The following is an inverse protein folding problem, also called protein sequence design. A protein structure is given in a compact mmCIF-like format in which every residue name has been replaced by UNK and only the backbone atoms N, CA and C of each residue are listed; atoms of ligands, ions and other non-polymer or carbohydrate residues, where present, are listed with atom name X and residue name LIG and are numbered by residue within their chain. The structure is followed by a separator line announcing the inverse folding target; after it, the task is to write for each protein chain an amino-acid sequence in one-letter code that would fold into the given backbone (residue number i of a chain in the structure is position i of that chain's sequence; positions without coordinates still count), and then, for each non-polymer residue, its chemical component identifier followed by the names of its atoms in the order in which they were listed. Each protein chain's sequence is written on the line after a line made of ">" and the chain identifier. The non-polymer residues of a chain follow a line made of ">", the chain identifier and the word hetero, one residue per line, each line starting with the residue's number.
data_IF_217673775617
#
_entry.id   IF_217673775617
#
_cell.length_a   1.000
_cell.length_b   1.000
_cell.length_c   1.000
_cell.angle_alpha   90.00
_cell.angle_beta   90.00
_cell.angle_gamma   90.00
#
_symmetry.space_group_name_H-M   'P 1'
#
loop_
_entity.id
_entity.type
_entity.pdbx_description
1 polymer ?
#
# COMPACT_ATOMS: atom_id res chain seq x y z
N UNK A 1 -8.01 -1.39 27.69
CA UNK A 1 -6.86 -0.52 27.22
C UNK A 1 -6.53 -0.83 25.65
N UNK A 2 -6.46 -0.34 24.89
CA UNK A 2 -6.01 -0.85 23.52
C UNK A 2 -4.53 -0.68 23.17
N UNK A 3 -3.55 -1.66 22.98
CA UNK A 3 -2.40 -1.44 23.24
C UNK A 3 -1.90 -2.09 21.07
N UNK A 4 -1.20 -1.32 20.76
CA UNK A 4 -1.42 -0.99 19.33
C UNK A 4 0.05 -0.67 18.83
N UNK A 5 1.07 -1.70 18.14
CA UNK A 5 2.51 -1.81 17.83
C UNK A 5 2.66 -1.69 16.13
N UNK A 6 3.85 -0.55 16.14
CA UNK A 6 4.10 -0.14 15.09
C UNK A 6 5.13 -0.13 14.29
N UNK A 7 5.39 -1.22 13.53
CA UNK A 7 6.82 -1.98 13.20
C UNK A 7 7.06 -0.99 11.60
N UNK A 8 8.21 -0.97 12.01
CA UNK A 8 8.23 0.08 10.94
C UNK A 8 8.75 1.96 11.00
N UNK A 9 8.47 2.31 12.53
CA UNK A 9 7.85 3.52 13.15
C UNK A 9 9.01 4.81 12.61
N UNK A 10 10.01 4.07 11.72
CA UNK A 10 11.19 5.49 11.25
C UNK A 10 10.87 5.46 10.38
N UNK A 11 9.50 5.22 9.83
CA UNK A 11 8.70 5.65 8.35
C UNK A 11 9.09 7.02 8.28
N UNK A 12 9.31 8.16 7.12
CA UNK A 12 9.01 9.53 7.13
C UNK A 12 7.87 10.00 6.69
N UNK A 13 6.97 8.73 5.86
CA UNK A 13 6.04 8.98 5.45
C UNK A 13 4.62 8.50 6.18
N UNK A 14 5.15 7.57 7.09
CA UNK A 14 3.62 6.97 7.71
C UNK A 14 3.84 7.21 10.00
N UNK A 15 5.51 6.97 9.96
CA UNK A 15 5.86 6.92 11.59
C UNK A 15 4.80 8.04 12.18
N UNK A 16 5.39 9.43 12.50
CA UNK A 16 4.55 10.44 12.73
C UNK A 16 3.47 10.90 12.45
N UNK A 17 3.02 10.40 11.10
CA UNK A 17 1.58 10.89 10.89
C UNK A 17 0.56 10.04 11.34
N UNK A 18 0.77 8.53 11.47
CA UNK A 18 -0.26 7.52 12.22
C UNK A 18 -0.33 7.91 13.65
N UNK A 19 0.89 8.48 14.27
CA UNK A 19 1.00 9.32 15.50
C UNK A 19 -0.03 10.30 15.10
N UNK A 20 -0.25 11.07 15.09
CA UNK A 20 -1.52 12.30 14.28
C UNK A 20 -2.81 11.83 14.55
N UNK A 21 -3.13 10.46 13.58
CA UNK A 21 -4.33 10.07 13.05
C UNK A 21 -5.13 9.37 14.69
N UNK A 22 -4.11 8.64 15.65
CA UNK A 22 -4.17 8.30 16.76
C UNK A 22 -4.24 8.92 17.85
N UNK A 23 -3.60 10.44 17.80
CA UNK A 23 -3.95 11.18 18.41
C UNK A 23 -5.34 12.15 18.58
N UNK A 24 -5.16 12.06 17.47
CA UNK A 24 -7.26 12.55 17.12
C UNK A 24 -8.13 11.76 16.67
N UNK A 25 -8.09 10.75 17.47
CA UNK A 25 -9.11 9.67 17.21
C UNK A 25 -9.52 9.77 18.91
N UNK A 26 -10.89 10.43 19.16
CA UNK A 26 -10.99 10.35 20.29
C UNK A 26 -11.39 9.00 21.23
N UNK A 27 -11.79 8.47 20.33
CA UNK A 27 -12.13 6.33 21.27
C UNK A 27 -10.65 5.97 21.45
N UNK A 28 -9.67 6.20 21.03
CA UNK A 28 -8.23 5.99 21.46
C UNK A 28 -7.33 6.46 22.54
N UNK A 29 -8.35 7.04 23.24
CA UNK A 29 -7.78 7.88 24.12
C UNK A 29 -7.37 6.46 25.47
N UNK A 30 -6.44 6.50 26.16
CA UNK A 30 -5.96 5.54 27.16
C UNK A 30 -5.37 4.47 26.03
N UNK A 31 -5.40 4.24 24.76
CA UNK A 31 -4.56 3.42 24.41
C UNK A 31 -2.69 3.67 24.20
N UNK A 32 -2.33 2.51 24.22
CA UNK A 32 -0.96 2.33 24.25
C UNK A 32 -0.32 1.96 22.98
N UNK A 33 0.78 3.10 22.37
CA UNK A 33 1.23 2.55 20.84
C UNK A 33 2.60 2.33 21.40
N UNK A 34 3.18 1.17 20.80
CA UNK A 34 4.55 1.08 20.65
C UNK A 34 5.14 1.31 19.31
N UNK A 35 6.28 1.81 19.38
CA UNK A 35 7.13 2.46 18.00
C UNK A 35 8.00 1.19 17.95
N UNK A 36 8.53 0.53 16.67
CA UNK A 36 9.49 -0.23 16.54
C UNK A 36 10.18 0.04 15.42
N UNK A 37 11.42 0.51 15.76
CA UNK A 37 11.97 0.70 14.09
C UNK A 37 13.39 -0.47 14.54
N UNK A 38 14.45 -0.92 13.84
CA UNK A 38 15.69 -1.14 14.04
C UNK A 38 16.89 0.05 13.60
N UNK A 39 16.11 1.29 13.06
CA UNK A 39 16.86 2.36 13.05
C UNK A 39 16.39 3.77 14.49
N UNK A 40 18.04 3.29 15.21
CA UNK A 40 17.75 4.06 16.56
C UNK A 40 17.60 5.50 16.57
N UNK A 41 18.15 6.05 15.74
CA UNK A 41 18.03 7.86 15.56
C UNK A 41 16.64 8.11 14.95
N UNK A 42 16.35 7.56 13.74
CA UNK A 42 14.58 7.90 13.54
C UNK A 42 13.69 6.96 14.73
N UNK A 43 13.76 6.21 15.06
CA UNK A 43 12.89 5.53 16.22
C UNK A 43 12.94 7.01 17.27
N UNK A 44 14.11 6.99 17.73
CA UNK A 44 14.09 8.08 18.83
C UNK A 44 13.35 9.55 18.30
N UNK A 45 13.80 9.50 16.75
CA UNK A 45 13.12 11.47 16.54
C UNK A 45 11.74 11.23 16.29
N UNK A 46 11.09 9.93 15.60
CA UNK A 46 9.61 9.77 15.81
C UNK A 46 9.37 10.03 17.06
N UNK A 47 9.78 9.13 17.88
CA UNK A 47 9.32 8.81 19.56
C UNK A 47 9.26 10.57 20.12
N UNK A 48 10.38 11.56 20.25
CA UNK A 48 10.23 13.03 20.06
C UNK A 48 9.45 13.44 20.07
N UNK A 49 8.51 13.72 18.77
CA UNK A 49 7.33 14.44 18.03
C UNK A 49 6.26 13.81 18.67
N UNK A 50 6.46 12.96 18.64
CA UNK A 50 5.30 11.71 19.31
C UNK A 50 4.80 11.94 20.69
N UNK A 51 5.72 12.34 21.27
CA UNK A 51 5.69 12.70 22.90
C UNK A 51 4.96 14.30 23.13
N UNK A 52 5.35 14.93 22.13
CA UNK A 52 5.71 16.49 22.15
C UNK A 52 4.01 16.52 21.22
N UNK A 53 3.75 16.16 20.15
CA UNK A 53 2.15 15.91 19.96
C UNK A 53 1.14 15.48 20.79
N UNK A 54 1.25 14.88 21.87
CA UNK A 54 0.42 13.76 22.59
C UNK A 54 0.55 15.24 23.82
N UNK A 55 1.31 15.51 24.16
CA UNK A 55 1.34 16.63 25.41
C UNK A 55 0.89 17.69 24.56
N UNK A 56 1.10 18.27 23.42
CA UNK A 56 0.38 19.89 22.84
C UNK A 56 -1.40 19.61 23.05
N UNK A 57 -1.70 17.83 22.77
CA UNK A 57 -3.35 17.67 22.16
C UNK A 57 -4.37 17.29 23.92
N UNK A 58 -3.51 17.37 25.31
CA UNK A 58 -3.66 16.58 25.92
C UNK A 58 -4.61 15.29 25.53
N UNK A 59 -3.78 14.51 24.63
CA UNK A 59 -3.89 13.46 24.36
C UNK A 59 -4.12 12.37 25.49
N UNK A 60 -4.91 11.50 25.79
CA UNK A 60 -4.37 10.11 26.84
C UNK A 60 -4.08 9.29 25.95
N UNK A 61 -2.63 9.57 25.49
CA UNK A 61 -2.18 7.85 24.68
C UNK A 61 -0.91 7.99 25.17
N UNK A 62 -0.45 6.51 25.79
CA UNK A 62 0.84 6.33 26.37
C UNK A 62 1.46 5.93 25.44
N UNK A 63 2.75 6.48 25.39
CA UNK A 63 3.94 6.55 23.60
C UNK A 63 4.89 5.37 24.53
N UNK A 64 5.42 4.01 23.81
CA UNK A 64 6.85 3.89 23.94
C UNK A 64 7.45 3.21 22.54
N UNK A 65 8.88 3.03 22.85
CA UNK A 65 9.46 2.55 21.64
C UNK A 65 10.38 1.39 22.09
N UNK A 66 10.59 0.43 21.31
CA UNK A 66 11.77 -0.80 21.35
C UNK A 66 12.20 -0.81 20.07
N UNK A 67 13.15 -1.47 19.62
CA UNK A 67 13.89 -1.76 18.33
C UNK A 67 13.91 -2.88 18.35
N UNK A 68 13.71 -4.30 19.04
CA UNK A 68 13.12 -5.43 18.72
C UNK A 68 11.44 -5.50 18.66
N UNK A 69 11.04 -6.16 17.75
CA UNK A 69 9.42 -5.98 17.69
C UNK A 69 9.13 -7.43 18.36
N UNK A 70 9.55 -8.30 18.76
CA UNK A 70 9.18 -9.35 20.16
C UNK A 70 9.37 -8.78 20.68
N UNK A 71 9.69 -8.22 21.34
CA UNK A 71 9.79 -6.92 23.07
C UNK A 71 8.24 -6.65 22.96
N UNK A 72 7.53 -6.49 21.77
CA UNK A 72 6.70 -5.27 21.90
C UNK A 72 5.36 -6.10 21.59
N UNK A 73 5.75 -7.10 21.34
CA UNK A 73 4.47 -7.84 20.37
C UNK A 73 3.35 -8.31 21.92
N UNK A 74 3.90 -9.34 22.64
CA UNK A 74 2.76 -9.33 24.17
C UNK A 74 1.66 -8.40 24.75
N UNK A 75 0.89 -9.27 24.53
CA UNK A 75 -0.36 -8.53 24.57
C UNK A 75 -1.27 -7.24 23.60
N UNK A 76 -0.35 -7.48 22.30
CA UNK A 76 -0.76 -6.36 21.43
C UNK A 76 -2.29 -7.23 20.63
N UNK A 77 -3.37 -5.75 20.61
CA UNK A 77 -4.67 -6.56 20.17
C UNK A 77 -4.10 -5.66 18.47
N UNK A 78 -3.54 -5.18 18.23
CA UNK A 78 -3.45 -4.54 16.89
C UNK A 78 -1.60 -4.41 16.38
N UNK A 79 -0.98 -5.20 15.02
CA UNK A 79 0.41 -4.78 15.25
C UNK A 79 0.03 -4.23 13.16
N UNK A 80 0.67 -3.29 13.19
CA UNK A 80 0.52 -2.20 11.87
C UNK A 80 2.17 -2.62 11.20
N UNK A 81 2.20 -2.81 10.11
CA UNK A 81 3.58 -2.84 9.30
C UNK A 81 3.51 -1.71 8.67
N UNK A 82 4.84 -1.28 7.82
CA UNK A 82 5.09 -0.20 7.44
C UNK A 82 6.83 -0.15 7.05
N UNK A 83 6.80 -1.67 6.48
CA UNK A 83 8.56 -1.93 6.68
C UNK A 83 9.14 -1.94 4.92
N UNK A 84 9.72 -1.43 4.41
CA UNK A 84 10.58 -1.26 3.32
C UNK A 84 11.69 -1.95 3.41
N UNK A 85 12.66 -3.12 3.46
CA UNK A 85 13.71 -3.95 3.38
C UNK A 85 14.48 -3.49 2.39
N UNK A 86 15.51 -2.84 2.67
CA UNK A 86 16.68 -2.28 1.94
C UNK A 86 16.39 -0.73 1.60
N UNK A 87 15.46 -0.03 2.18
CA UNK A 87 15.07 1.45 1.75
C UNK A 87 14.91 2.13 0.88
N UNK A 88 15.41 3.20 0.87
CA UNK A 88 15.69 4.03 -0.49
C UNK A 88 16.65 3.60 -1.71
N UNK A 89 17.70 2.92 -1.19
CA UNK A 89 18.33 2.28 -1.95
C UNK A 89 18.39 0.99 -2.92
N UNK A 90 17.69 0.49 -2.32
CA UNK A 90 16.97 -1.03 -3.22
C UNK A 90 15.76 -0.71 -3.45
N UNK A 91 14.83 0.67 -3.62
CA UNK A 91 13.97 0.76 -4.33
C UNK A 91 14.44 1.85 -5.95
N UNK A 92 15.58 2.19 -5.47
CA UNK A 92 16.43 2.87 -6.74
C UNK A 92 16.48 1.68 -7.84
N UNK A 93 16.71 0.58 -7.47
CA UNK A 93 17.49 -0.49 -8.27
C UNK A 93 16.49 -1.39 -8.39
N UNK A 94 15.37 -1.37 -7.63
CA UNK A 94 14.26 -1.91 -8.24
C UNK A 94 13.28 -1.35 -9.52
N UNK A 95 13.74 -0.19 -10.00
CA UNK A 95 13.76 0.48 -10.99
C UNK A 95 14.20 0.88 -12.26
N UNK A 96 15.23 1.36 -11.89
CA UNK A 96 16.78 1.35 -12.65
C UNK A 96 17.11 0.09 -13.48
N UNK A 97 17.18 -0.90 -12.86
CA UNK A 97 18.37 -2.09 -13.68
C UNK A 97 16.81 -2.31 -13.97
N UNK A 98 15.90 -2.86 -13.75
CA UNK A 98 14.85 -3.21 -15.36
C UNK A 98 14.85 -2.41 -16.10
N UNK A 99 14.57 -0.72 -15.78
CA UNK A 99 14.39 0.03 -17.17
C UNK A 99 15.73 -0.23 -18.40
N UNK A 100 16.89 -1.12 -17.71
CA UNK A 100 17.89 -0.93 -19.04
C UNK A 100 17.30 -2.59 -19.46
N UNK A 101 16.53 -3.50 -19.16
CA UNK A 101 16.06 -4.37 -19.62
C UNK A 101 14.47 -4.12 -20.54
N UNK A 102 14.26 -2.67 -20.66
CA UNK A 102 12.63 -2.40 -20.83
C UNK A 102 11.42 -2.24 -20.45
N UNK A 103 12.02 -2.86 -19.10
CA UNK A 103 10.70 -2.29 -17.80
C UNK A 103 11.05 -0.63 -17.54
N UNK A 104 9.75 -0.11 -18.58
CA UNK A 104 9.23 0.92 -18.65
C UNK A 104 8.28 1.34 -17.35
N UNK A 105 8.42 1.31 -16.30
CA UNK A 105 7.51 1.69 -15.23
C UNK A 105 7.37 3.08 -14.05
N UNK A 106 6.81 3.70 -13.81
CA UNK A 106 7.10 4.87 -12.70
C UNK A 106 7.77 4.40 -11.09
N UNK A 107 6.98 3.85 -11.04
CA UNK A 107 6.86 3.72 -9.42
C UNK A 107 7.64 1.93 -9.03
N UNK A 108 7.68 1.02 -9.37
CA UNK A 108 8.03 -0.25 -9.76
C UNK A 108 7.75 -0.89 -8.05
N UNK A 109 6.88 -0.71 -7.16
CA UNK A 109 6.97 -1.26 -6.02
C UNK A 109 5.53 -2.32 -6.07
N UNK A 110 4.87 -2.91 -6.75
CA UNK A 110 3.77 -3.39 -6.79
C UNK A 110 3.91 -4.85 -7.46
N UNK A 111 4.08 -4.12 -9.15
CA UNK A 111 4.23 -5.49 -10.14
C UNK A 111 6.13 -5.46 -11.13
N UNK A 112 6.00 -6.88 -11.66
CA UNK A 112 6.72 -6.59 -12.32
C UNK A 112 8.64 -7.53 -11.22
N UNK A 113 9.53 -6.60 -12.13
CA UNK A 113 10.61 -6.89 -11.49
C UNK A 113 10.86 -6.05 -10.46
N UNK A 114 10.46 -4.91 -10.10
CA UNK A 114 10.78 -4.24 -9.03
C UNK A 114 9.73 -4.90 -7.84
N UNK A 115 8.48 -4.86 -8.22
CA UNK A 115 7.66 -5.73 -7.36
C UNK A 115 7.99 -7.09 -6.87
N UNK A 116 8.66 -7.83 -7.74
CA UNK A 116 9.28 -9.02 -7.03
C UNK A 116 10.09 -9.17 -6.07
N UNK A 117 11.00 -8.29 -6.61
CA UNK A 117 12.26 -7.88 -5.31
C UNK A 117 12.17 -7.13 -3.94
N UNK A 118 11.33 -6.48 -4.67
CA UNK A 118 10.10 -5.66 -3.27
C UNK A 118 9.86 -6.68 -2.20
N UNK A 119 9.54 -7.81 -2.97
CA UNK A 119 8.10 -9.06 -2.39
C UNK A 119 9.40 -9.55 -1.71
N UNK A 120 10.48 -10.44 -2.06
CA UNK A 120 11.30 -11.35 -2.22
C UNK A 120 12.31 -10.60 -0.56
N UNK A 121 12.47 -9.39 -0.49
CA UNK A 121 12.95 -8.71 0.67
C UNK A 121 11.69 -8.49 1.58
N UNK A 122 10.60 -8.23 1.87
CA UNK A 122 9.74 -7.74 2.54
C UNK A 122 8.72 -9.08 3.04
N UNK A 123 8.12 -9.54 2.40
CA UNK A 123 7.60 -10.91 2.74
C UNK A 123 7.85 -11.49 3.43
N UNK A 124 9.34 -12.69 3.65
CA UNK A 124 9.58 -12.89 5.13
C UNK A 124 9.86 -12.55 6.39
N UNK A 125 10.28 -11.02 5.96
CA UNK A 125 10.26 -10.29 7.65
C UNK A 125 8.74 -10.19 7.87
N UNK A 126 7.67 -10.01 7.10
CA UNK A 126 5.95 -10.14 7.51
C UNK A 126 5.60 -10.71 8.14
N UNK A 127 6.43 -12.33 7.29
CA UNK A 127 5.43 -13.78 7.68
C UNK A 127 6.55 -13.78 9.45
N UNK A 128 7.47 -13.67 8.64
CA UNK A 128 8.21 -13.44 10.45
C UNK A 128 7.44 -13.33 11.48
N UNK A 129 7.36 -11.66 11.03
CA UNK A 129 6.40 -10.38 12.10
C UNK A 129 5.08 -11.64 12.82
N UNK A 130 4.00 -12.36 11.55
CA UNK A 130 3.62 -12.50 12.03
C UNK A 130 2.87 -14.08 12.37
N UNK A 131 4.46 -14.76 12.38
CA UNK A 131 4.56 -15.97 13.33
C UNK A 131 5.04 -15.86 15.08
N UNK A 132 5.63 -14.75 14.61
CA UNK A 132 5.88 -13.88 16.55
C UNK A 132 4.42 -14.03 16.72
N UNK A 133 3.91 -13.18 15.82
CA UNK A 133 2.10 -12.79 16.70
C UNK A 133 1.23 -13.92 17.10
N UNK A 134 1.44 -15.61 16.18
CA UNK A 134 0.70 -16.47 16.80
C UNK A 134 1.24 -17.05 18.08
N UNK A 135 2.43 -16.79 18.02
CA UNK A 135 2.71 -16.97 19.81
C UNK A 135 2.70 -16.10 20.93
N UNK A 136 2.86 -15.00 20.32
CA UNK A 136 2.63 -13.20 21.47
C UNK A 136 0.88 -12.94 21.50
N UNK A 137 0.90 -12.68 20.36
CA UNK A 137 -0.87 -12.35 20.44
C UNK A 137 -1.66 -12.84 19.10
N UNK A 138 -2.22 -14.13 19.22
CA UNK A 138 -2.80 -14.97 18.45
C UNK A 138 -4.20 -14.36 17.83
N UNK A 139 -4.71 -13.29 18.89
CA UNK A 139 -6.16 -12.73 18.25
C UNK A 139 -5.66 -11.40 17.90
N UNK A 140 -5.10 -11.10 17.67
CA UNK A 140 -4.60 -9.60 17.26
C UNK A 140 -5.16 -9.04 15.38
N UNK A 141 -5.01 -8.46 15.10
CA UNK A 141 -4.92 -8.16 13.84
C UNK A 141 -3.86 -7.31 13.02
N UNK A 142 -3.64 -8.17 12.18
CA UNK A 142 -2.50 -7.37 11.65
C UNK A 142 -2.82 -6.35 10.06
N UNK A 143 -2.51 -5.50 10.50
CA UNK A 143 -3.14 -3.92 9.41
C UNK A 143 -1.41 -3.57 8.74
N UNK A 144 -1.58 -4.05 7.59
CA UNK A 144 -0.23 -3.79 6.60
C UNK A 144 -0.40 -2.58 5.44
N UNK A 145 0.57 -1.97 5.38
CA UNK A 145 0.78 -0.89 4.98
C UNK A 145 1.99 -1.14 3.97
N UNK A 146 2.49 -1.94 3.66
CA UNK A 146 4.03 -2.50 2.86
C UNK A 146 3.45 -2.75 1.99
N UNK A 147 4.32 -2.41 0.77
CA UNK A 147 4.02 -2.89 -0.53
C UNK A 147 5.14 -3.93 -1.66
N UNK A 148 4.83 -5.32 -2.01
CA UNK A 148 3.70 -5.46 -2.29
C UNK A 148 2.40 -5.56 -1.76
N UNK A 149 1.17 -4.93 -1.21
CA UNK A 149 0.26 -4.85 -0.15
C UNK A 149 -0.59 -6.72 -0.16
N UNK A 150 -0.43 -6.79 -1.68
CA UNK A 150 -1.17 -7.95 -2.07
C UNK A 150 -0.53 -8.73 -2.39
N UNK A 151 0.20 -9.09 -2.23
CA UNK A 151 1.53 -10.03 -2.16
C UNK A 151 2.02 -10.36 -0.81
N UNK A 152 2.24 -9.69 -0.24
CA UNK A 152 2.60 -9.83 1.54
C UNK A 152 1.14 -9.76 2.42
N UNK A 153 0.20 -9.63 1.84
CA UNK A 153 -1.16 -10.46 2.56
C UNK A 153 -1.83 -11.53 2.26
N UNK A 154 -1.40 -12.05 1.13
CA UNK A 154 -1.55 -13.02 0.81
C UNK A 154 -0.49 -14.32 1.58
N UNK A 155 1.09 -14.08 1.59
CA UNK A 155 1.55 -14.48 1.95
C UNK A 155 1.44 -14.81 3.64
N UNK A 156 1.25 -13.93 4.11
CA UNK A 156 0.87 -13.30 5.49
C UNK A 156 -0.43 -14.71 5.78
N UNK A 157 -1.61 -14.55 5.17
CA UNK A 157 -2.99 -15.27 5.59
C UNK A 157 -2.88 -16.97 4.97
N UNK A 158 -1.35 -17.14 3.99
CA UNK A 158 -1.19 -18.35 3.56
C UNK A 158 -0.42 -19.35 4.14
N UNK A 159 0.51 -18.57 5.26
CA UNK A 159 1.45 -18.87 6.32
C UNK A 159 1.71 -19.26 7.67
N UNK A 160 0.67 -18.08 8.08
CA UNK A 160 -0.01 -18.31 9.12
C UNK A 160 -1.25 -18.48 9.73
N UNK A 161 -1.00 -18.46 10.71
CA UNK A 161 -3.24 -18.19 11.14
C UNK A 161 -3.15 -16.57 11.28
N UNK A 162 -2.59 -15.80 11.13
CA UNK A 162 -2.71 -14.18 11.94
C UNK A 162 -3.74 -13.99 10.94
N UNK A 163 -4.89 -13.12 11.33
CA UNK A 163 -5.67 -12.18 10.75
C UNK A 163 -4.93 -11.10 10.26
N UNK A 164 -5.07 -10.37 9.10
CA UNK A 164 -4.23 -9.89 7.91
C UNK A 164 -4.91 -9.31 7.07
N UNK A 165 -5.40 -7.68 6.82
CA UNK A 165 -6.02 -6.76 6.49
C UNK A 165 -4.73 -5.94 5.91
N UNK A 166 -5.08 -5.75 4.33
CA UNK A 166 -4.16 -4.39 3.64
C UNK A 166 -4.73 -3.18 3.81
N UNK A 167 -3.92 -1.95 3.87
CA UNK A 167 -4.78 -0.51 3.33
C UNK A 167 -3.92 0.52 2.46
N UNK A 168 -4.41 1.10 1.81
CA UNK A 168 -4.04 1.83 0.85
C UNK A 168 -5.04 2.83 0.93
N UNK A 169 -4.46 4.13 0.24
CA UNK A 169 -5.46 5.37 -0.08
C UNK A 169 -5.47 5.63 -1.56
N UNK A 170 -5.34 4.50 -2.20
CA UNK A 170 -5.42 5.17 -3.68
C UNK A 170 -6.56 5.49 -4.17
N UNK A 171 -8.29 4.87 -3.40
CA UNK A 171 -9.34 5.30 -3.67
C UNK A 171 -9.27 6.67 -3.57
N UNK A 172 -9.20 7.25 -2.28
CA UNK A 172 -8.99 8.73 -1.56
C UNK A 172 -8.05 9.31 -2.48
N UNK A 173 -7.43 9.29 -2.86
CA UNK A 173 -6.35 10.06 -4.07
C UNK A 173 -6.91 10.32 -4.82
N UNK A 174 -7.82 9.45 -5.39
CA UNK A 174 -8.20 8.99 -6.81
C UNK A 174 -10.08 10.27 -6.64
N UNK A 175 -10.53 10.08 -5.52
CA UNK A 175 -11.36 10.99 -5.14
C UNK A 175 -10.79 12.19 -5.29
N UNK A 176 -9.61 13.04 -4.56
CA UNK A 176 -9.20 14.24 -4.31
C UNK A 176 -8.39 14.54 -5.52
N UNK A 177 -8.18 13.73 -6.52
CA UNK A 177 -8.17 14.17 -8.40
C UNK A 177 -9.07 14.68 -8.75
N UNK A 178 -10.35 13.66 -8.74
CA UNK A 178 -11.18 13.65 -9.60
C UNK A 178 -12.37 14.94 -9.12
N UNK A 179 -12.94 14.98 -7.83
CA UNK A 179 -13.69 15.91 -7.37
C UNK A 179 -13.72 17.22 -7.74
N UNK A 180 -12.40 18.24 -7.97
CA UNK A 180 -12.12 19.14 -8.82
C UNK A 180 -12.81 19.33 -9.96
N UNK A 181 -12.42 18.13 -10.68
CA UNK A 181 -12.83 18.04 -12.36
C UNK A 181 -14.26 18.04 -12.56
N UNK A 182 -15.32 17.42 -11.50
CA UNK A 182 -16.43 17.25 -11.67
C UNK A 182 -17.08 18.92 -11.11
N UNK A 183 -16.08 19.65 -10.35
CA UNK A 183 -16.82 20.96 -9.71
C UNK A 183 -16.99 20.59 -8.35
N UNK A 184 -16.62 19.74 -7.80
CA UNK A 184 -17.07 19.06 -6.33
C UNK A 184 -15.50 19.72 -5.08
N UNK A 185 -16.08 19.15 -4.23
CA UNK A 185 -14.97 18.81 -3.02
C UNK A 185 -15.27 17.53 -2.57
N UNK A 186 -13.74 16.56 -2.50
CA UNK A 186 -13.82 15.56 -2.12
C UNK A 186 -14.84 14.71 -1.25
N UNK A 187 -15.11 15.67 0.23
CA UNK A 187 -16.33 15.32 0.78
C UNK A 187 -17.64 14.46 0.33
N UNK A 188 -17.97 16.06 -0.66
CA UNK A 188 -19.50 15.60 -2.15
C UNK A 188 -19.26 14.51 -2.81
N UNK A 189 -18.40 13.23 -2.26
CA UNK A 189 -18.18 12.64 -3.56
C UNK A 189 -18.23 11.03 -2.62
N UNK A 190 -18.92 10.38 -2.62
CA UNK A 190 -18.62 8.76 -2.15
C UNK A 190 -18.48 8.12 -3.23
N UNK A 191 -17.39 7.00 -3.35
CA UNK A 191 -16.99 6.40 -4.27
C UNK A 191 -16.16 4.83 -3.85
N UNK A 192 -17.00 4.00 -4.84
CA UNK A 192 -16.89 2.39 -4.32
C UNK A 192 -15.81 1.97 -5.70
N UNK A 193 -15.00 1.09 -4.90
CA UNK A 193 -13.91 0.38 -5.95
C UNK A 193 -13.99 -1.21 -5.75
N UNK A 194 -13.01 -1.70 -6.39
CA UNK A 194 -13.10 -3.27 -6.33
C UNK A 194 -11.78 -3.56 -7.53
N UNK A 195 -10.74 -4.75 -7.08
CA UNK A 195 -10.15 -5.21 -7.56
C UNK A 195 -8.80 -5.33 -7.16
N UNK A 196 -7.48 -5.15 -7.44
CA UNK A 196 -6.33 -5.72 -6.66
C UNK A 196 -5.66 -4.28 -5.95
N UNK A 197 -5.22 -4.31 -5.09
CA UNK A 197 -4.00 -2.94 -4.41
C UNK A 197 -3.37 -2.59 -5.88
N UNK A 198 -3.70 -1.07 -6.00
CA UNK A 198 -2.82 -0.40 -6.77
C UNK A 198 -3.38 -0.33 -8.40
N UNK A 199 -4.53 -1.46 -8.46
CA UNK A 199 -5.37 -1.45 -9.48
C UNK A 199 -6.95 -1.82 -9.52
N UNK A 200 -7.40 -1.19 -8.89
CA UNK A 200 -8.92 -0.83 -8.39
C UNK A 200 -9.05 0.02 -9.45
N UNK A 201 -10.69 -0.62 -9.24
CA UNK A 201 -11.68 0.32 -10.73
C UNK A 201 -12.55 1.03 -9.81
N UNK A 202 -13.07 1.71 -10.17
CA UNK A 202 -14.76 2.65 -9.67
C UNK A 202 -15.77 2.00 -10.08
N UNK A 203 -16.39 1.39 -9.32
CA UNK A 203 -17.73 0.76 -9.07
C UNK A 203 -19.08 1.41 -8.82
N UNK A 204 -18.94 2.60 -8.61
CA UNK A 204 -19.73 3.33 -8.01
C UNK A 204 -19.24 4.71 -7.96
N UNK A 205 -19.43 5.72 -7.97
CA UNK A 205 -19.23 7.31 -7.78
C UNK A 205 -20.50 8.07 -7.70
N UNK A 206 -20.55 8.40 -7.03
CA UNK A 206 -21.75 9.44 -6.42
C UNK A 206 -21.97 10.36 -5.71
N UNK A 207 -22.89 11.64 -5.92
CA UNK A 207 -22.09 13.24 -4.89
C UNK A 207 -23.25 12.40 -3.40
N UNK A 208 -22.31 12.61 -2.14
CA UNK A 208 -22.81 12.07 -0.86
C UNK A 208 -24.24 12.52 -0.63
N UNK A 209 -24.71 13.37 -0.94
CA UNK A 209 -26.18 14.24 -0.14
C UNK A 209 -26.88 13.77 -0.83
N UNK A 210 -26.97 14.33 -2.33
CA UNK A 210 -28.24 13.71 -3.37
C UNK A 210 -28.09 12.57 -4.04
N UNK A 211 -27.30 11.73 -3.48
CA UNK A 211 -27.20 10.15 -4.62
C UNK A 211 -26.77 10.05 -6.11
N UNK A 212 -26.60 11.57 -6.69
CA UNK A 212 -26.81 11.41 -8.05
C UNK A 212 -25.52 10.87 -8.49
N UNK A 213 -25.62 10.09 -9.11
CA UNK A 213 -24.73 9.09 -10.49
C UNK A 213 -23.47 10.14 -11.08
N UNK A 214 -22.41 10.36 -10.26
CA UNK A 214 -21.43 11.31 -11.18
C UNK A 214 -20.97 10.50 -12.24
N UNK A 215 -20.64 8.89 -12.78
CA UNK A 215 -20.00 8.46 -13.72
C UNK A 215 -20.07 9.24 -15.20
N UNK A 216 -21.75 9.47 -15.79
CA UNK A 216 -21.69 10.14 -16.26
C UNK A 216 -21.33 11.36 -17.09
N UNK A 217 -20.87 12.36 -15.65
CA UNK A 217 -19.92 13.51 -15.63
C UNK A 217 -18.14 13.15 -15.60
N UNK A 218 -18.12 11.85 -15.25
CA UNK A 218 -16.55 11.14 -15.51
C UNK A 218 -16.47 11.52 -16.84
N UNK A 219 -17.22 10.59 -17.73
CA UNK A 219 -17.28 9.67 -18.78
C UNK A 219 -17.05 11.42 -19.55
N UNK A 220 -17.90 12.23 -19.50
CA UNK A 220 -18.08 13.10 -20.20
C UNK A 220 -16.82 14.24 -20.08
N UNK A 221 -16.19 14.52 -18.79
CA UNK A 221 -14.82 15.12 -18.68
C UNK A 221 -13.99 13.93 -19.40
N UNK A 222 -13.59 13.08 -19.11
CA UNK A 222 -12.53 12.16 -20.28
C UNK A 222 -12.30 12.69 -21.33
N UNK A 223 -13.50 12.31 -22.61
CA UNK A 223 -13.92 13.10 -23.64
C UNK A 223 -13.60 14.08 -23.73
N UNK A 224 -13.15 15.29 -22.64
CA UNK A 224 -13.42 16.74 -22.82
C UNK A 224 -11.76 17.19 -23.02
N UNK A 225 -11.54 16.66 -21.58
CA UNK A 225 -9.89 16.54 -21.11
C UNK A 225 -9.14 15.48 -21.40
N UNK A 226 -9.02 14.46 -22.63
CA UNK A 226 -8.32 13.78 -22.32
C UNK A 226 -6.60 13.63 -21.81
N UNK A 227 -5.82 14.38 -21.57
CA UNK A 227 -4.87 14.93 -21.59
C UNK A 227 -4.66 14.78 -19.68
N UNK A 228 -5.91 15.31 -19.05
CA UNK A 228 -5.28 15.53 -17.40
C UNK A 228 -5.04 13.56 -16.78
N UNK A 229 -5.48 12.94 -17.28
CA UNK A 229 -5.18 11.73 -16.75
C UNK A 229 -5.12 10.21 -17.79
N UNK A 230 -4.49 10.73 -19.00
CA UNK A 230 -4.57 10.03 -19.98
C UNK A 230 -4.76 8.61 -20.03
N UNK A 231 -3.76 7.81 -19.36
CA UNK A 231 -4.00 6.25 -18.82
C UNK A 231 -5.53 6.40 -17.89
N UNK A 232 -5.89 6.69 -17.14
CA UNK A 232 -6.95 6.46 -16.73
C UNK A 232 -8.17 6.58 -17.43
N UNK A 233 -8.09 7.48 -18.30
CA UNK A 233 -9.10 8.00 -18.82
C UNK A 233 -9.29 7.47 -20.42
N UNK A 234 -8.48 7.07 -21.15
CA UNK A 234 -7.92 5.69 -21.79
C UNK A 234 -8.84 4.69 -21.56
N UNK A 235 -8.54 4.08 -20.22
CA UNK A 235 -9.17 2.68 -19.79
C UNK A 235 -10.39 2.76 -19.53
N UNK A 236 -11.07 3.88 -18.94
CA UNK A 236 -12.24 4.08 -18.64
C UNK A 236 -13.00 3.89 -20.05
N UNK A 237 -12.59 4.48 -20.96
CA UNK A 237 -13.34 4.53 -22.43
C UNK A 237 -13.21 3.49 -22.70
N UNK A 238 -12.07 2.31 -22.71
CA UNK A 238 -12.07 1.29 -23.12
C UNK A 238 -12.54 0.27 -22.51
N UNK A 239 -12.86 -0.04 -21.19
CA UNK A 239 -12.96 -0.72 -20.04
C UNK A 239 -14.95 -0.57 -19.45
N UNK A 240 -14.63 0.53 -19.75
CA UNK A 240 -16.29 1.00 -18.97
C UNK A 240 -16.35 1.17 -17.80
N UNK A 241 -14.92 1.41 -16.62
CA UNK A 241 -14.57 1.98 -15.21
C UNK A 241 -13.54 2.64 -15.57
N UNK A 242 -13.56 3.44 -13.99
CA UNK A 242 -12.34 4.01 -14.12
C UNK A 242 -11.54 3.90 -13.17
N UNK A 243 -10.02 3.65 -13.62
CA UNK A 243 -9.28 2.55 -12.58
C UNK A 243 -8.37 3.86 -11.61
N UNK A 244 -8.47 3.21 -10.43
CA UNK A 244 -8.59 4.12 -9.51
C UNK A 244 -6.48 3.23 -8.70
N UNK A 245 -5.57 4.35 -8.67
CA UNK A 245 -4.62 4.27 -8.07
C UNK A 245 -3.39 5.23 -8.70
N UNK A 246 -3.80 6.21 -9.76
CA UNK A 246 -3.21 7.11 -10.52
C UNK A 246 -2.23 6.29 -12.03
N UNK A 247 -2.23 7.04 -12.67
CA UNK A 247 -0.94 6.89 -14.20
C UNK A 247 -0.20 5.88 -13.61
N UNK A 248 0.88 6.52 -12.68
CA UNK A 248 2.04 6.07 -12.71
C UNK A 248 2.06 4.93 -12.20
N UNK A 249 1.31 4.09 -11.45
CA UNK A 249 0.80 2.82 -10.63
C UNK A 249 0.15 2.29 -11.47
N UNK A 250 -0.79 2.47 -12.50
CA UNK A 250 -1.47 1.75 -13.10
C UNK A 250 -0.48 0.93 -14.29
N UNK A 251 0.78 2.05 -14.90
CA UNK A 251 1.32 1.63 -16.02
C UNK A 251 2.13 0.31 -15.07
N UNK A 252 2.05 0.03 -14.26
CA UNK A 252 2.84 -1.57 -13.70
C UNK A 252 2.06 -2.40 -14.16
N UNK A 253 0.56 -1.95 -14.68
CA UNK A 253 -0.24 -3.36 -14.80
C UNK A 253 -0.48 -3.71 -16.14
N UNK A 254 -0.15 -2.47 -16.69
CA UNK A 254 -0.73 -2.49 -18.04
C UNK A 254 0.72 -2.14 -18.87
N UNK A 255 0.98 -2.73 -19.77
CA UNK A 255 2.26 -1.90 -20.68
C UNK A 255 2.23 -1.22 -21.99
N UNK A 256 1.00 -0.96 -22.26
CA UNK A 256 0.71 -0.63 -23.93
C UNK A 256 1.22 1.32 -23.88
N UNK A 257 1.25 2.01 -22.38
CA UNK A 257 1.33 3.25 -22.52
C UNK A 257 2.79 3.45 -22.39
N UNK A 258 3.89 2.76 -21.70
CA UNK A 258 5.19 2.73 -21.32
C UNK A 258 5.93 1.90 -22.53
N UNK A 259 5.13 1.65 -23.89
CA UNK A 259 6.21 0.66 -25.02
C UNK A 259 7.12 1.76 -25.12
N UNK A 260 8.21 1.25 -26.34
CA UNK A 260 8.74 1.97 -27.03
C UNK A 260 7.82 3.13 -27.92
N UNK A 261 7.04 2.23 -28.53
CA UNK A 261 6.20 3.33 -29.60
C UNK A 261 5.45 4.57 -29.03
N UNK A 262 5.19 4.61 -27.23
CA UNK A 262 4.57 5.27 -26.45
C UNK A 262 5.56 5.98 -26.47
N UNK A 263 7.30 6.28 -27.06
CA UNK A 263 8.00 7.37 -26.14
C UNK A 263 8.44 6.65 -24.72
N UNK A 264 8.61 5.80 -24.04
CA UNK A 264 8.46 4.89 -23.20
C UNK A 264 7.63 5.81 -21.87
N UNK A 265 6.42 5.80 -22.30
CA UNK A 265 5.09 6.50 -21.46
C UNK A 265 5.36 8.03 -21.51
N UNK A 266 6.34 9.00 -22.07
CA UNK A 266 5.90 10.33 -22.40
C UNK A 266 4.97 10.59 -23.06
N UNK A 267 4.40 10.09 -23.92
CA UNK A 267 2.96 10.02 -25.03
C UNK A 267 2.02 10.38 -23.65
N UNK A 268 2.17 10.04 -22.73
CA UNK A 268 1.20 9.91 -21.68
C UNK A 268 1.24 10.71 -20.42
N UNK A 269 2.39 11.43 -20.18
CA UNK A 269 3.00 11.96 -19.04
C UNK A 269 3.38 11.14 -18.27
N UNK A 270 4.01 9.82 -18.15
CA UNK A 270 4.55 9.17 -17.39
C UNK A 270 6.03 9.64 -16.59
N UNK A 271 6.17 9.84 -15.48
CA UNK A 271 7.71 10.48 -15.39
C UNK A 271 8.12 9.24 -14.41
N UNK A 272 9.41 8.75 -15.42
CA UNK A 272 10.08 7.37 -15.08
C UNK A 272 11.25 7.94 -14.18
N UNK A 273 11.16 9.23 -13.74
CA UNK A 273 12.06 9.47 -12.96
C UNK A 273 11.45 10.43 -11.30
N UNK A 274 10.18 9.65 -11.67
CA UNK A 274 9.16 9.44 -10.43
C UNK A 274 10.17 8.68 -8.99
N UNK A 275 10.97 8.05 -8.76
CA UNK A 275 11.56 7.07 -7.62
C UNK A 275 12.56 8.35 -7.05
N UNK A 276 13.26 8.67 -8.06
CA UNK A 276 14.65 9.25 -7.90
C UNK A 276 13.73 11.43 -7.23
N UNK A 277 12.86 11.53 -7.53
CA UNK A 277 12.12 12.47 -7.21
C UNK A 277 11.16 11.90 -5.66
N UNK A 278 10.87 11.14 -5.66
CA UNK A 278 10.38 10.67 -4.64
C UNK A 278 11.50 10.31 -2.61
N UNK A 279 12.72 9.52 -3.71
CA UNK A 279 13.62 9.25 -2.65
C UNK A 279 13.90 10.93 -2.05
N UNK A 280 14.21 11.92 -3.02
CA UNK A 280 14.52 13.28 -2.86
C UNK A 280 13.34 13.90 -1.79
N UNK A 281 12.42 13.93 -2.16
CA UNK A 281 11.33 14.22 -1.11
C UNK A 281 11.40 13.53 0.15
N UNK A 282 11.76 12.31 0.20
CA UNK A 282 11.57 11.29 1.60
C UNK A 282 12.94 12.06 2.49
N UNK A 283 13.19 12.58 1.61
CA UNK A 283 15.01 12.91 2.59
C UNK A 283 14.89 14.32 2.91
N UNK A 284 13.87 15.51 2.47
CA UNK A 284 13.55 16.33 2.45
C UNK A 284 12.92 16.24 3.68
N UNK A 285 11.53 15.24 3.61
CA UNK A 285 10.59 15.18 4.95
C UNK A 285 11.59 14.36 6.10
N UNK A 286 12.64 14.06 5.78
CA UNK A 286 13.18 13.51 7.13
C UNK A 286 14.06 14.59 7.48
N UNK A 287 14.18 15.29 7.12
CA UNK A 287 14.96 16.83 7.54
C UNK A 287 14.30 18.03 8.33
N UNK A 288 12.91 17.68 7.43
CA UNK A 288 12.06 18.51 8.46
C UNK A 288 11.70 18.15 9.60
N UNK A 289 11.40 16.39 9.88
CA UNK A 289 11.29 16.08 11.28
C UNK A 289 12.01 16.43 12.07
N UNK A 290 13.84 16.25 11.49
CA UNK A 290 14.83 16.52 12.51
C UNK A 290 14.51 17.80 13.59
N UNK A 291 14.32 18.91 12.61
CA UNK A 291 13.49 20.15 12.51
C UNK A 291 12.68 20.32 13.99
N UNK A 292 11.62 19.13 13.30
CA UNK A 292 10.44 19.68 14.26
C UNK A 292 10.91 18.39 15.76
N UNK A 293 12.14 17.39 15.60
CA UNK A 293 12.12 16.90 17.01
C UNK A 293 13.50 17.54 17.58
N UNK A 294 14.04 18.84 16.89
CA UNK A 294 14.27 18.93 18.21
C UNK A 294 14.19 20.75 18.61
N UNK A 295 13.09 21.17 18.34
CA UNK A 295 12.18 22.15 18.72
C UNK A 295 11.76 21.65 20.26
N UNK A 296 11.45 22.78 21.21
CA UNK A 296 10.97 21.98 22.52
C UNK A 296 9.75 21.97 22.62
N UNK A 297 9.08 22.41 22.14
CA UNK A 297 7.08 22.46 21.75
C UNK A 297 6.90 22.29 20.16
N UNK A 298 5.86 21.57 19.64
CA UNK A 298 5.22 21.79 18.49
C UNK A 298 4.46 23.76 18.34
N UNK A 299 4.18 23.98 17.22
CA UNK A 299 3.73 25.36 16.98
C UNK A 299 2.03 25.21 16.76
N UNK A 300 1.23 25.58 16.89
CA UNK A 300 -0.09 24.97 16.29
C UNK A 300 -0.44 25.30 14.54
N UNK A 301 1.04 25.89 14.35
CA UNK A 301 1.22 26.12 12.38
C UNK A 301 2.02 24.83 12.12
N UNK A 302 3.03 23.65 12.98
CA UNK A 302 3.51 23.05 12.64
C UNK A 302 2.82 21.58 12.40
N UNK A 303 1.52 21.57 12.28
CA UNK A 303 0.08 20.75 11.24
C UNK A 303 0.80 19.41 10.77
N UNK A 304 0.87 18.48 11.61
CA UNK A 304 1.39 16.61 11.31
C UNK A 304 -0.27 16.38 10.62
N UNK A 305 -0.16 16.71 9.20
CA UNK A 305 -0.99 15.85 8.57
C UNK A 305 -0.94 14.31 8.91
N UNK A 306 -2.17 13.72 9.49
CA UNK A 306 -2.45 12.43 9.02
C UNK A 306 -2.08 11.38 7.41
N UNK A 307 -2.09 10.20 7.53
CA UNK A 307 -1.50 9.15 6.69
C UNK A 307 -2.51 9.34 6.19
N UNK A 308 -3.77 10.10 5.93
CA UNK A 308 -5.19 9.75 5.00
C UNK A 308 -5.51 8.10 4.90
N UNK A 309 -4.71 7.66 5.68
CA UNK A 309 -5.37 5.97 5.49
C UNK A 309 -6.11 5.61 7.01
N UNK A 310 -6.91 4.29 6.90
CA UNK A 310 -7.78 4.67 7.74
C UNK A 310 -7.65 3.43 9.34
N UNK A 311 -6.28 3.52 9.39
CA UNK A 311 -6.25 2.62 10.40
C UNK A 311 -6.91 2.82 11.99
N UNK A 312 -6.25 4.16 12.36
CA UNK A 312 -7.00 4.71 13.67
C UNK A 312 -8.04 5.00 13.57
N UNK A 313 -9.32 4.60 12.70
CA UNK A 313 -10.52 4.59 12.39
C UNK A 313 -10.96 2.82 12.29
N UNK A 314 -10.44 2.24 11.69
CA UNK A 314 -10.66 1.05 12.05
C UNK A 314 -10.25 0.64 13.18
N UNK A 315 -9.37 0.89 14.10
CA UNK A 315 -9.16 0.52 15.33
C UNK A 315 -10.41 1.31 16.23
N UNK A 316 -10.59 2.18 16.13
CA UNK A 316 -11.98 2.83 17.49
C UNK A 316 -13.03 2.02 16.68
N UNK A 317 -13.53 1.48 15.63
CA UNK A 317 -14.41 1.07 15.56
C UNK A 317 -14.49 -0.08 16.10
N UNK A 318 -13.25 -1.42 15.71
CA UNK A 318 -13.48 -2.38 16.04
C UNK A 318 -12.77 -2.39 18.04
N UNK A 319 -12.27 -1.57 18.54
CA UNK A 319 -12.38 -1.46 20.50
C UNK A 319 -13.30 -1.29 20.61
N UNK A 320 -14.41 -0.42 20.06
CA UNK A 320 -15.29 0.25 20.82
C UNK A 320 -16.63 -0.19 20.05
N UNK A 321 -16.80 -1.26 19.46
CA UNK A 321 -17.95 -2.07 18.97
C UNK A 321 -18.79 -1.16 18.64
N UNK A 322 -17.79 -0.14 17.16
CA UNK A 322 -18.70 1.00 16.31
C UNK A 322 -18.48 0.08 15.16
N UNK A 323 -19.54 0.38 13.92
CA UNK A 323 -19.79 0.00 12.63
C UNK A 323 -19.18 0.91 11.53
N UNK A 324 -18.74 0.87 11.23
CA UNK A 324 -17.60 1.65 9.63
C UNK A 324 -17.68 0.53 8.52
N UNK A 325 -17.56 1.05 7.37
CA UNK A 325 -17.03 1.19 6.20
C UNK A 325 -15.69 1.86 5.15
N UNK A 326 -14.76 0.73 4.86
CA UNK A 326 -13.56 1.07 4.72
C UNK A 326 -13.22 0.18 3.31
N UNK A 327 -12.12 0.96 2.21
CA UNK A 327 -11.72 0.27 1.54
C UNK A 327 -10.40 -0.82 1.87
N UNK A 328 -10.47 -2.15 1.74
CA UNK A 328 -10.03 -2.67 2.46
C UNK A 328 -8.96 -3.91 1.84
N UNK A 329 -7.88 -4.51 1.49
CA UNK A 329 -7.52 -5.84 0.95
C UNK A 329 -7.62 -7.15 2.00
N UNK A 330 -8.37 -8.19 1.61
CA UNK A 330 -8.58 -8.87 2.52
C UNK A 330 -8.71 -10.03 1.02
N UNK A 331 -8.70 -11.83 1.99
CA UNK A 331 -9.23 -12.69 1.26
C UNK A 331 -10.24 -12.27 0.06
N UNK A 332 -9.99 -13.09 -1.25
CA UNK A 332 -11.11 -12.90 -1.82
C UNK A 332 -12.34 -13.65 -1.50
N UNK A 333 -12.29 -14.95 -1.44
CA UNK A 333 -13.25 -16.05 -0.74
C UNK A 333 -14.18 -15.85 -1.52
N UNK A 334 -14.75 -15.33 -3.01
CA UNK A 334 -15.98 -15.11 -3.88
C UNK A 334 -15.79 -13.66 -3.61
N UNK A 335 -15.85 -12.98 -2.84
CA UNK A 335 -15.96 -11.45 -3.09
C UNK A 335 -16.25 -10.81 -4.15
N UNK A 336 -15.40 -10.43 -4.84
CA UNK A 336 -15.18 -10.90 -6.17
C UNK A 336 -15.68 -12.20 -7.00
N UNK A 337 -16.58 -12.21 -7.75
CA UNK A 337 -16.89 -13.92 -7.86
C UNK A 337 -16.53 -14.46 -9.19
N UNK A 338 -15.50 -13.17 -10.18
CA UNK A 338 -14.73 -13.81 -11.63
C UNK A 338 -13.70 -13.94 -10.66
N UNK A 339 -13.02 -13.87 -9.99
CA UNK A 339 -11.88 -13.73 -9.42
C UNK A 339 -11.17 -15.07 -8.51
N UNK A 340 -10.10 -15.46 -8.26
CA UNK A 340 -9.59 -16.68 -7.66
C UNK A 340 -10.03 -17.02 -6.44
N UNK A 341 -10.60 -17.27 -5.49
CA UNK A 341 -11.15 -17.53 -4.55
C UNK A 341 -10.03 -17.32 -3.49
N UNK A 342 -8.44 -17.73 -3.36
CA UNK A 342 -7.46 -17.45 -2.41
C UNK A 342 -6.70 -16.28 -2.44
N UNK A 343 -7.14 -15.89 -3.72
CA UNK A 343 -6.37 -14.04 -3.72
C UNK A 343 -6.70 -13.16 -2.34
N UNK A 344 -6.27 -12.01 -2.90
CA UNK A 344 -5.88 -10.77 -1.95
C UNK A 344 -6.56 -10.09 -2.56
N UNK A 345 -7.65 -9.52 -2.59
CA UNK A 345 -8.70 -8.36 -3.49
C UNK A 345 -8.71 -7.09 -2.67
N UNK A 346 -8.84 -5.69 -3.02
CA UNK A 346 -9.43 -4.72 -2.16
C UNK A 346 -10.66 -4.58 -2.79
N UNK A 347 -11.31 -4.14 -1.51
CA UNK A 347 -12.83 -4.22 -1.86
C UNK A 347 -13.67 -3.29 -0.35
N UNK A 348 -14.78 -2.86 -0.77
CA UNK A 348 -15.23 -2.15 0.88
C UNK A 348 -15.39 -3.24 1.50
N UNK A 349 -14.67 -3.19 3.14
CA UNK A 349 -15.12 -4.27 3.82
C UNK A 349 -16.01 -3.07 5.08
N UNK A 350 -16.88 -4.15 6.08
CA UNK A 350 -17.32 -3.40 7.43
C UNK A 350 -16.45 -3.55 8.50
N UNK A 351 -16.33 -2.92 9.46
CA UNK A 351 -16.30 -3.04 10.97
C UNK A 351 -17.11 -4.05 11.51
N UNK A 352 -16.78 -5.35 12.16
CA UNK A 352 -17.61 -6.36 13.19
C UNK A 352 -16.96 -6.34 14.71
N UNK A 353 -17.58 -6.68 15.38
CA UNK A 353 -17.22 -7.65 16.66
C UNK A 353 -15.98 -8.70 16.54
N UNK A 354 -16.41 -9.31 15.00
CA UNK A 354 -15.24 -10.47 14.85
C UNK A 354 -14.07 -10.04 13.96
N UNK A 355 -13.94 -8.63 13.67
CA UNK A 355 -12.83 -7.92 12.77
C UNK A 355 -13.70 -7.33 11.88
N UNK A 356 -12.86 -7.37 10.54
CA UNK A 356 -12.72 -6.72 9.21
C UNK A 356 -13.79 -7.84 8.35
N UNK A 357 -14.76 -7.49 8.10
CA UNK A 357 -15.06 -8.09 7.00
C UNK A 357 -15.31 -7.56 5.54
N UNK A 358 -14.43 -8.30 4.68
CA UNK A 358 -14.89 -7.98 2.89
C UNK A 358 -16.58 -8.04 2.40
N UNK A 359 -17.01 -7.02 1.89
CA UNK A 359 -18.13 -7.00 1.50
C UNK A 359 -18.11 -7.93 0.03
N UNK A 360 -19.17 -8.45 -0.50
CA UNK A 360 -19.24 -9.18 -1.59
C UNK A 360 -19.35 -7.72 -2.53
N UNK A 361 -19.17 -7.76 -3.83
CA UNK A 361 -19.60 -7.26 -5.12
C UNK A 361 -19.73 -7.56 -6.22
N UNK A 362 -19.98 -6.96 -7.24
CA UNK A 362 -20.15 -7.52 -8.70
C UNK A 362 -18.84 -7.81 -9.16
N UNK A 363 -19.16 -9.17 -10.12
CA UNK A 363 -18.25 -9.55 -11.13
C UNK A 363 -17.84 -8.32 -12.25
N UNK A 364 -15.92 -8.40 -11.85
CA UNK A 364 -15.57 -7.38 -12.34
C UNK A 364 -15.86 -7.45 -14.51
N UNK A 365 -15.99 -6.54 -15.20
CA UNK A 365 -15.91 -6.85 -16.26
C UNK A 365 -14.61 -7.77 -16.99
N UNK A 366 -15.28 -8.75 -17.80
CA UNK A 366 -14.33 -9.61 -18.40
C UNK A 366 -12.56 -9.51 -18.59
N UNK A 367 -12.99 -7.72 -19.36
CA UNK A 367 -11.40 -8.01 -19.95
C UNK A 367 -10.53 -7.45 -18.75
N UNK A 368 -11.04 -6.85 -17.57
CA UNK A 368 -10.51 -6.52 -16.31
C UNK A 368 -10.02 -7.65 -15.45
N UNK A 369 -11.04 -8.46 -15.47
CA UNK A 369 -10.92 -9.65 -14.59
C UNK A 369 -9.85 -10.59 -14.95
N UNK A 370 -9.77 -10.24 -16.28
CA UNK A 370 -8.33 -11.56 -17.26
C UNK A 370 -7.21 -10.83 -17.04
N UNK A 371 -7.23 -9.64 -16.86
CA UNK A 371 -5.74 -8.88 -16.48
C UNK A 371 -5.69 -8.80 -15.24
N UNK A 372 -6.55 -9.03 -14.19
CA UNK A 372 -6.17 -9.30 -12.31
C UNK A 372 -5.98 -10.31 -12.20
N UNK A 373 -6.55 -11.66 -12.89
CA UNK A 373 -6.36 -12.79 -12.90
C UNK A 373 -4.76 -13.21 -13.29
N UNK A 374 -4.17 -12.40 -14.00
CA UNK A 374 -2.60 -12.36 -14.76
C UNK A 374 -1.79 -11.90 -14.07
N UNK A 375 -2.37 -10.99 -12.98
CA UNK A 375 -1.35 -10.18 -11.79
C UNK A 375 -1.64 -11.06 -10.63
N UNK A 376 -2.79 -11.63 -10.34
CA UNK A 376 -3.07 -12.47 -9.48
C UNK A 376 -2.10 -13.59 -9.28
N UNK A 377 -1.90 -14.42 -10.64
CA UNK A 377 -0.91 -15.59 -11.03
C UNK A 377 0.72 -15.44 -10.32
N UNK A 378 0.88 -13.66 -10.87
CA UNK A 378 2.28 -12.89 -10.71
C UNK A 378 2.30 -13.33 -9.38
N UNK A 379 1.85 -12.52 -8.27
CA UNK A 379 1.71 -12.38 -7.07
C UNK A 379 1.85 -14.05 -6.56
N UNK A 380 1.34 -14.96 -6.55
CA UNK A 380 1.00 -15.85 -6.16
C UNK A 380 2.75 -16.68 -6.39
N UNK A 381 3.60 -16.40 -7.43
CA UNK A 381 4.67 -16.56 -8.09
C UNK A 381 5.59 -15.95 -6.90
N UNK A 382 5.42 -14.77 -6.59
CA UNK A 382 6.28 -13.69 -6.04
C UNK A 382 5.99 -14.63 -4.50
N UNK A 383 4.90 -14.66 -3.92
CA UNK A 383 4.83 -15.33 -2.50
C UNK A 383 5.46 -16.40 -2.57
N UNK A 384 5.72 -17.53 -3.23
CA UNK A 384 6.08 -18.50 -2.88
C UNK A 384 7.78 -18.36 -3.46
N UNK A 385 7.95 -17.91 -4.38
CA UNK A 385 9.69 -17.61 -4.51
C UNK A 385 10.73 -16.79 -3.28
N UNK A 386 9.84 -15.68 -2.66
CA UNK A 386 10.04 -15.18 -1.59
C UNK A 386 9.98 -16.12 -0.06
N UNK A 387 9.03 -17.15 0.02
CA UNK A 387 9.03 -17.83 0.98
C UNK A 387 10.10 -18.79 0.97
N UNK A 388 9.87 -19.59 -0.73
CA UNK A 388 10.89 -20.80 -0.18
C UNK A 388 12.63 -20.49 -1.36
N UNK A 389 12.56 -18.89 -1.56
CA UNK A 389 14.14 -19.04 -1.69
C UNK A 389 14.13 -19.53 -3.20
N UNK A 390 13.07 -19.91 -4.08
CA UNK A 390 13.65 -20.74 -5.22
C UNK A 390 13.44 -19.63 -6.53
N UNK A 391 14.88 -19.70 -6.83
CA UNK A 391 15.15 -18.96 -8.41
C UNK A 391 13.96 -19.21 -9.31
N UNK A 392 13.89 -20.14 -9.52
CA UNK A 392 13.25 -20.84 -10.61
C UNK A 392 11.41 -20.14 -10.95
N UNK A 393 10.64 -19.96 -9.27
CA UNK A 393 9.48 -19.45 -9.27
C UNK A 393 9.93 -17.96 -9.64
N UNK A 394 10.53 -16.93 -8.76
CA UNK A 394 11.26 -15.35 -8.77
C UNK A 394 11.10 -15.31 -10.56
N UNK A 395 11.80 -16.61 -11.32
CA UNK A 395 12.11 -16.11 -12.86
C UNK A 395 10.67 -16.49 -14.03
N UNK A 396 9.37 -17.51 -13.24
CA UNK A 396 8.22 -17.45 -13.58
C UNK A 396 7.60 -16.27 -13.24
N UNK A 397 7.48 -15.33 -12.00
CA UNK A 397 7.19 -14.20 -12.21
C UNK A 397 7.23 -13.24 -13.19
N UNK A 398 8.43 -13.15 -13.22
CA UNK A 398 9.18 -12.55 -14.43
C UNK A 398 8.75 -12.54 -15.91
N UNK A 399 8.49 -13.77 -16.37
CA UNK A 399 8.21 -14.31 -17.31
C UNK A 399 6.51 -14.38 -17.63
N UNK A 400 5.70 -14.53 -16.46
CA UNK A 400 4.39 -14.20 -16.88
C UNK A 400 4.37 -12.63 -16.92
N UNK A 401 4.66 -11.69 -16.54
CA UNK A 401 4.79 -10.56 -16.56
C UNK A 401 5.15 -9.74 -17.97
N UNK A 402 3.96 -9.07 -18.68
CA UNK A 402 3.73 -9.11 -19.90
C UNK A 402 4.62 -7.92 -20.54
N UNK A 403 5.66 -7.16 -19.46
CA UNK A 403 6.63 -6.11 -19.91
C UNK A 403 7.73 -7.45 -20.55
N UNK A 404 8.11 -8.56 -20.20
CA UNK A 404 8.49 -9.31 -20.41
C UNK A 404 8.83 -9.99 -21.91
N UNK A 405 9.77 -9.48 -22.62
CA UNK A 405 10.14 -10.14 -24.11
C UNK A 405 10.94 -11.38 -24.39
N UNK A 406 12.19 -11.09 -23.50
CA UNK A 406 13.48 -12.25 -23.67
C UNK A 406 13.62 -13.19 -22.82
N UNK A 407 13.55 -14.17 -22.62
CA UNK A 407 13.56 -15.37 -21.64
C UNK A 407 15.20 -15.15 -21.07
N UNK A 408 16.18 -14.52 -22.22
CA UNK A 408 17.32 -14.83 -22.12
C UNK A 408 17.57 -13.35 -21.05
N UNK A 409 17.22 -12.38 -21.43
CA UNK A 409 16.97 -11.03 -20.71
C UNK A 409 16.34 -11.29 -19.68
N UNK A 410 15.26 -12.05 -18.99
CA UNK A 410 14.61 -11.90 -17.71
C UNK A 410 15.56 -12.78 -17.25
N UNK A 411 16.70 -13.73 -17.95
CA UNK A 411 17.53 -14.31 -17.20
C UNK A 411 18.37 -13.57 -16.33
N UNK A 412 19.17 -12.98 -17.09
CA UNK A 412 20.45 -11.86 -16.65
C UNK A 412 19.45 -10.98 -15.96
N UNK A 413 18.61 -10.16 -16.03
CA UNK A 413 17.88 -9.67 -15.51
C UNK A 413 17.78 -10.30 -13.71
N UNK A 414 16.90 -10.87 -13.77
CA UNK A 414 17.16 -11.76 -12.20
C UNK A 414 18.32 -12.36 -11.23
N UNK A 415 19.74 -12.43 -12.20
CA UNK A 415 20.81 -12.83 -11.82
C UNK A 415 21.19 -10.88 -11.21
N UNK A 416 21.18 -10.44 -12.02
CA UNK A 416 21.65 -8.80 -11.83
C UNK A 416 21.15 -8.24 -10.47
N UNK A 417 19.37 -8.02 -10.59
CA UNK A 417 18.84 -8.30 -9.68
C UNK A 417 19.23 -8.89 -7.91
N UNK A 418 19.48 -9.68 -8.40
CA UNK A 418 19.90 -11.18 -6.98
C UNK A 418 21.39 -10.30 -6.36
N UNK A 419 21.92 -9.76 -7.13
CA UNK A 419 23.29 -9.48 -6.49
C UNK A 419 23.12 -8.41 -6.13
N UNK A 420 22.65 -7.25 -6.53
CA UNK A 420 21.73 -5.85 -6.21
C UNK A 420 21.36 -5.94 -4.60
N UNK A 421 20.52 -6.91 -4.75
CA UNK A 421 19.79 -7.32 -3.77
C UNK A 421 20.67 -8.04 -2.21
N UNK A 422 21.36 -9.23 -2.72
CA UNK A 422 22.25 -9.59 -1.94
C UNK A 422 22.03 -9.84 -0.37
N UNK A 423 22.44 -8.74 0.47
CA UNK A 423 22.34 -8.82 1.72
C UNK A 423 21.11 -8.98 2.19
N UNK A 424 19.82 -8.68 1.20
CA UNK A 424 18.31 -9.07 2.22
C UNK A 424 17.89 -9.98 1.63
N UNK A 425 18.72 -11.08 0.51
CA UNK A 425 18.10 -12.01 0.42
C UNK A 425 18.47 -13.49 0.78
N UNK A 426 18.72 -13.79 2.12
CA UNK A 426 18.97 -14.28 2.95
C UNK A 426 18.49 -15.88 2.77
N UNK A 427 17.33 -16.48 1.90
CA UNK A 427 16.84 -17.38 1.40
C UNK A 427 17.37 -17.44 0.04
N UNK A 428 18.16 -17.05 -0.72
CA UNK A 428 18.51 -17.42 -1.67
C UNK A 428 20.19 -17.65 -2.32
N UNK A 429 20.80 -17.75 -0.55
CA UNK A 429 21.90 -18.03 -0.42
C UNK A 429 22.09 -19.72 -0.31
#
# INVERSE_FOLDING_TARGET
>A
STKIVLVGAGSAVVGVRLISDLVFTEGLRGSHLVLVDIDSERLDMVYRIGTKLIAEQDAKLRLSKCEDYREALSGADYVITTVARGGAGAWLNDVRIPQAYGYNYAVGDTMGPGGLFRALRTIPLVVDIAREMEEACPDALLINYSNPMTAICRAVNKYTSIRAIGLCHGLQNTVRRISPRLGLEPSEITAWASGINHFIWLTDIVHSVTGEDLYPKLVERAKKMPSEQPVAYDLLNTYGLFPSGGDDHIVEFIQYYTSHECGKGAAHNIDLNYVEKAVAHQKQELEELEKLASVPSLRATDAIQGTAESAAEIIDCLSNAKTGVFMVNVPNNGRIPNLPAEAVVEVPGITTPSGVMGVQVEALPLGIAGRITACIHEFELMVEAAVHGERRLALQALLINPFTRSRVDAERLLDELIKANEPYLEQFR
#
